data_IF_230817242357
#
_entry.id   IF_230817242357
#
_cell.length_a   1.000
_cell.length_b   1.000
_cell.length_c   1.000
_cell.angle_alpha   90.00
_cell.angle_beta   90.00
_cell.angle_gamma   90.00
#
_symmetry.space_group_name_H-M   'P 1'
#
loop_
_entity.id
_entity.type
_entity.pdbx_description
1 polymer ?
#
# COMPACT_ATOMS: atom_id res chain seq x y z
N UNK A 1 -2.02 -6.97 -1.85
CA UNK A 1 -1.83 -7.36 -3.22
C UNK A 1 -3.86 -6.80 -3.30
N UNK A 2 -4.75 -7.34 -2.42
CA UNK A 2 -5.92 -7.18 -1.59
C UNK A 2 -6.00 -6.00 -1.98
N UNK A 3 -5.22 -4.46 -1.23
CA UNK A 3 -5.32 -3.42 -0.96
C UNK A 3 -5.16 -2.41 -2.10
N UNK A 4 -4.10 -3.34 -3.06
CA UNK A 4 -3.84 -2.64 -4.79
C UNK A 4 -5.02 -3.20 -5.80
N UNK A 5 -5.24 -3.96 -5.34
CA UNK A 5 -6.78 -4.30 -6.09
C UNK A 5 -7.97 -3.20 -5.68
N UNK A 6 -8.37 -3.30 -4.67
CA UNK A 6 -9.29 -2.21 -4.25
C UNK A 6 -9.22 -1.03 -4.63
N UNK A 7 -8.15 -0.51 -4.91
CA UNK A 7 -7.68 0.65 -5.42
C UNK A 7 -7.63 0.99 -6.80
N UNK A 8 -7.60 0.18 -7.42
CA UNK A 8 -8.00 -0.08 -9.28
C UNK A 8 -9.52 -0.29 -9.14
N UNK A 9 -9.99 -1.13 -8.54
CA UNK A 9 -11.85 -1.45 -8.69
C UNK A 9 -12.21 0.07 -8.48
N UNK A 10 -11.51 0.90 -7.49
CA UNK A 10 -12.36 2.25 -7.63
C UNK A 10 -11.66 2.93 -9.11
N UNK A 11 -11.01 2.96 -8.83
CA UNK A 11 -10.11 3.82 -10.54
C UNK A 11 -10.99 3.23 -11.61
N UNK A 12 -10.90 1.56 -11.61
CA UNK A 12 -11.75 1.44 -13.08
C UNK A 12 -12.82 1.69 -12.98
N UNK A 13 -13.92 1.91 -11.55
CA UNK A 13 -15.42 2.51 -11.89
C UNK A 13 -15.41 3.80 -11.95
N UNK A 14 -14.51 4.67 -11.73
CA UNK A 14 -14.65 6.33 -12.32
C UNK A 14 -13.82 6.44 -13.80
N UNK A 15 -13.99 5.38 -14.61
CA UNK A 15 -13.44 5.31 -15.84
C UNK A 15 -11.97 5.38 -16.31
N UNK A 16 -11.20 5.34 -15.46
CA UNK A 16 -9.72 5.28 -15.36
C UNK A 16 -9.13 3.64 -15.11
N UNK A 17 -8.53 3.61 -16.04
CA UNK A 17 -8.02 2.32 -15.84
C UNK A 17 -6.23 3.04 -15.70
N UNK A 18 -5.95 2.39 -14.17
CA UNK A 18 -4.60 2.67 -13.36
C UNK A 18 -3.72 1.31 -13.88
N UNK A 19 -2.66 0.99 -14.86
CA UNK A 19 -1.94 -0.01 -15.10
C UNK A 19 -0.71 0.64 -13.95
N UNK A 20 -0.53 1.72 -13.02
CA UNK A 20 0.41 2.00 -12.60
C UNK A 20 0.36 1.68 -10.83
N UNK A 21 -0.84 0.92 -10.75
CA UNK A 21 -0.74 0.36 -9.00
C UNK A 21 0.05 -0.35 -8.59
N UNK A 22 1.05 -1.34 -9.61
CA UNK A 22 1.82 -2.65 -8.93
C UNK A 22 3.19 -1.00 -8.12
N UNK A 23 3.58 0.06 -9.72
CA UNK A 23 4.67 1.07 -8.97
C UNK A 23 4.14 1.64 -7.86
N UNK A 24 3.22 2.33 -7.57
CA UNK A 24 2.68 3.12 -6.27
C UNK A 24 2.45 2.24 -5.37
N UNK A 25 2.63 0.69 -5.36
CA UNK A 25 2.49 0.51 -4.45
C UNK A 25 3.94 0.03 -3.76
N UNK A 26 4.84 -0.58 -4.76
CA UNK A 26 6.44 0.07 -4.69
C UNK A 26 6.89 0.87 -3.91
N UNK A 27 6.44 1.93 -4.45
CA UNK A 27 6.73 3.10 -3.78
C UNK A 27 6.27 3.49 -2.36
N UNK A 28 5.27 2.62 -2.03
CA UNK A 28 4.87 3.06 -0.41
C UNK A 28 5.18 1.83 0.03
N UNK A 29 5.12 0.70 -0.80
CA UNK A 29 6.43 -0.57 0.28
C UNK A 29 7.77 0.17 0.91
N UNK A 30 7.96 0.39 -0.59
CA UNK A 30 9.67 1.39 0.04
C UNK A 30 9.44 2.01 1.03
N UNK A 31 9.02 3.07 1.13
CA UNK A 31 8.85 4.39 1.57
C UNK A 31 8.12 4.27 3.06
N UNK A 32 7.55 3.08 2.97
CA UNK A 32 7.45 2.47 4.63
C UNK A 32 8.48 1.97 5.25
N UNK A 33 8.82 1.33 4.57
CA UNK A 33 10.16 0.52 5.29
C UNK A 33 11.45 1.40 5.63
N UNK A 34 11.77 2.65 4.73
CA UNK A 34 12.20 3.36 4.87
C UNK A 34 11.93 4.59 6.44
N UNK A 35 10.82 4.45 6.40
CA UNK A 35 10.09 5.30 7.53
C UNK A 35 10.46 4.61 9.08
N UNK A 36 10.04 2.99 8.90
CA UNK A 36 10.41 2.50 10.28
C UNK A 36 12.04 2.30 10.32
N UNK A 37 12.88 1.97 9.20
CA UNK A 37 14.06 2.20 9.50
C UNK A 37 15.06 3.22 10.27
N UNK A 38 14.47 4.26 9.76
CA UNK A 38 14.78 5.68 10.47
C UNK A 38 14.37 5.39 11.44
N UNK A 39 13.46 5.53 12.35
CA UNK A 39 13.26 5.38 12.92
C UNK A 39 13.79 4.38 14.64
N UNK A 40 13.60 3.26 13.76
CA UNK A 40 14.53 2.27 14.75
C UNK A 40 15.86 2.56 15.17
N UNK A 41 16.97 2.64 13.73
CA UNK A 41 17.98 3.42 13.63
C UNK A 41 18.25 4.61 14.59
N UNK A 42 17.82 5.54 14.66
CA UNK A 42 17.80 6.48 15.74
C UNK A 42 17.16 6.85 16.99
N UNK A 43 16.52 5.45 17.39
CA UNK A 43 16.04 5.30 18.82
C UNK A 43 16.24 4.44 20.06
N UNK A 44 17.17 4.71 20.74
CA UNK A 44 17.50 3.97 21.45
C UNK A 44 16.66 2.76 22.09
N UNK A 45 15.15 2.85 22.75
CA UNK A 45 14.28 1.78 22.74
C UNK A 45 13.14 2.22 21.52
N UNK A 46 13.24 1.78 20.48
CA UNK A 46 11.96 1.79 19.79
C UNK A 46 11.05 0.55 19.93
N UNK A 47 9.36 1.75 20.19
CA UNK A 47 8.32 1.10 20.24
C UNK A 47 7.78 0.67 18.92
N UNK A 48 7.79 -0.66 18.57
CA UNK A 48 6.93 -1.44 17.48
C UNK A 48 5.76 -0.80 16.79
N UNK A 49 4.69 0.01 17.90
CA UNK A 49 3.83 0.47 17.54
C UNK A 49 3.91 2.00 16.77
N UNK A 50 4.49 2.62 17.39
CA UNK A 50 5.23 3.97 16.58
C UNK A 50 5.76 3.66 15.51
N UNK A 51 6.94 2.71 15.18
CA UNK A 51 7.42 2.59 14.25
C UNK A 51 6.44 2.02 13.10
N UNK A 52 5.59 1.26 13.83
CA UNK A 52 3.97 0.69 12.30
C UNK A 52 3.04 1.97 11.88
N UNK A 53 3.05 3.15 13.24
CA UNK A 53 2.36 3.85 12.51
C UNK A 53 3.29 4.83 11.46
N UNK A 54 4.47 5.03 11.62
CA UNK A 54 5.44 5.63 10.81
C UNK A 54 5.15 5.45 9.82
N UNK A 55 5.56 3.78 9.50
CA UNK A 55 5.77 3.18 8.38
C UNK A 55 4.22 2.96 7.34
N UNK A 56 3.06 3.44 8.61
CA UNK A 56 2.04 3.35 7.62
C UNK A 56 1.88 4.87 6.43
N UNK A 57 2.04 5.58 7.57
CA UNK A 57 2.06 6.87 7.36
C UNK A 57 3.00 7.50 5.93
N UNK A 58 4.02 6.81 6.43
CA UNK A 58 5.30 7.40 4.74
C UNK A 58 4.74 6.60 3.85
N UNK A 59 4.15 4.76 4.04
CA UNK A 59 3.30 4.49 2.77
C UNK A 59 2.56 5.33 2.32
N UNK A 60 1.46 5.52 3.21
CA UNK A 60 0.54 6.23 2.69
C UNK A 60 0.86 7.77 1.70
N UNK A 61 1.96 8.54 2.17
CA UNK A 61 1.90 9.44 1.89
C UNK A 61 3.06 9.49 0.20
N UNK A 62 3.58 8.13 0.09
CA UNK A 62 4.39 7.95 -0.96
C UNK A 62 3.77 7.78 -2.05
N UNK A 63 2.48 6.99 -1.89
CA UNK A 63 1.18 6.11 -2.31
C UNK A 63 0.44 7.01 -2.85
N UNK A 64 0.05 8.48 -2.13
CA UNK A 64 -0.70 9.40 -2.55
C UNK A 64 0.11 10.29 -3.36
N UNK A 65 1.40 10.83 -3.60
CA UNK A 65 2.37 11.27 -4.06
C UNK A 65 2.22 10.41 -5.80
N UNK A 66 1.94 9.13 -5.89
CA UNK A 66 2.29 8.34 -6.99
C UNK A 66 0.41 8.40 -7.80
N UNK A 67 -0.40 8.03 -7.01
CA UNK A 67 -1.52 8.70 -7.15
C UNK A 67 -2.02 9.91 -7.89
N UNK A 68 -1.53 11.19 -7.22
CA UNK A 68 -1.27 12.60 -7.87
C UNK A 68 -0.84 12.91 -8.68
N UNK A 69 0.18 12.02 -9.15
CA UNK A 69 0.66 12.32 -10.12
C UNK A 69 0.07 11.44 -11.52
N UNK A 70 0.05 10.11 -11.39
CA UNK A 70 -1.15 9.49 -12.26
C UNK A 70 -2.39 10.49 -12.40
N UNK A 71 -3.14 10.97 -11.59
CA UNK A 71 -4.45 11.48 -11.91
C UNK A 71 -4.24 13.02 -12.61
N UNK A 72 -3.06 13.79 -12.09
CA UNK A 72 -2.70 15.00 -12.70
C UNK A 72 -2.38 14.95 -14.50
N UNK A 73 -1.57 13.42 -14.58
CA UNK A 73 -1.16 13.74 -16.21
C UNK A 73 -2.34 12.91 -16.74
N UNK A 74 -3.38 12.17 -16.48
CA UNK A 74 -4.38 11.42 -16.96
C UNK A 74 -5.53 12.00 -17.27
N UNK A 75 -5.66 12.83 -15.93
CA UNK A 75 -7.36 13.97 -15.66
C UNK A 75 -6.68 15.54 -16.28
N UNK A 76 -5.63 16.06 -15.64
CA UNK A 76 -5.62 17.74 -16.28
C UNK A 76 -4.83 17.74 -17.62
N UNK A 77 -3.62 16.58 -17.67
CA UNK A 77 -3.19 16.44 -19.05
C UNK A 77 -3.63 16.28 -20.26
N UNK A 78 -4.84 14.91 -19.98
CA UNK A 78 -5.83 14.30 -20.49
C UNK A 78 -4.41 13.00 -21.68
N UNK A 79 -3.44 12.94 -20.82
CA UNK A 79 -2.62 11.96 -21.05
C UNK A 79 -2.89 10.23 -21.61
N UNK A 80 -2.42 9.67 -22.50
CA UNK A 80 -3.27 8.27 -22.45
C UNK A 80 -2.90 7.32 -21.01
N UNK A 81 -4.06 6.82 -20.40
CA UNK A 81 -4.00 6.36 -19.20
C UNK A 81 -3.43 4.99 -19.31
N UNK A 82 -3.22 4.41 -20.23
CA UNK A 82 -2.29 3.17 -20.10
C UNK A 82 -0.89 3.43 -20.05
N UNK A 83 -0.06 4.00 -21.24
CA UNK A 83 1.01 4.88 -20.93
C UNK A 83 1.67 5.49 -19.91
N UNK A 84 1.18 6.42 -19.24
CA UNK A 84 1.16 6.88 -18.15
C UNK A 84 1.45 6.00 -16.63
N UNK A 85 0.24 4.44 -17.27
CA UNK A 85 0.25 3.66 -15.82
C UNK A 85 1.52 3.38 -15.99
N UNK A 86 1.74 2.61 -17.52
CA UNK A 86 3.04 1.57 -17.51
C UNK A 86 4.55 2.33 -16.93
N UNK A 87 4.78 3.31 -17.58
CA UNK A 87 5.57 4.80 -17.09
C UNK A 87 5.68 4.79 -15.58
N UNK A 88 4.18 4.89 -14.74
CA UNK A 88 4.46 5.05 -13.27
C UNK A 88 5.27 4.24 -12.35
N UNK A 89 4.48 2.52 -13.11
CA UNK A 89 5.08 1.19 -12.96
C UNK A 89 6.33 1.19 -13.03
N UNK A 90 7.17 1.30 -13.67
CA UNK A 90 8.38 1.63 -14.31
C UNK A 90 9.27 2.31 -13.29
N UNK A 91 8.64 3.27 -13.32
CA UNK A 91 9.16 4.42 -12.57
C UNK A 91 9.14 3.94 -10.81
N UNK A 92 7.90 3.53 -10.61
CA UNK A 92 7.99 3.14 -9.19
C UNK A 92 8.93 2.31 -8.75
N UNK A 93 8.88 0.91 -10.00
CA UNK A 93 10.30 0.02 -9.34
C UNK A 93 11.70 0.75 -9.65
N UNK A 94 11.88 1.31 -10.45
CA UNK A 94 13.20 2.34 -10.08
C UNK A 94 13.43 2.97 -8.75
N UNK A 95 12.38 3.58 -8.27
CA UNK A 95 12.53 4.53 -6.97
C UNK A 95 12.57 3.17 -6.34
N UNK A 96 11.90 2.08 -5.88
CA UNK A 96 11.74 1.36 -5.42
C UNK A 96 13.67 0.36 -5.09
N UNK A 97 13.88 0.43 -6.10
CA UNK A 97 15.66 -0.36 -6.27
C UNK A 97 16.29 0.88 -5.62
N UNK A 98 16.39 1.88 -6.18
CA UNK A 98 17.28 2.69 -6.08
C UNK A 98 17.54 3.25 -4.68
N UNK A 99 15.98 3.43 -3.50
CA UNK A 99 15.66 3.53 -2.19
C UNK A 99 16.79 2.67 -1.40
N UNK A 100 16.08 1.27 -1.95
CA UNK A 100 16.26 0.53 -1.23
C UNK A 100 17.39 -0.23 -1.76
N UNK A 101 18.46 -0.28 -2.39
CA UNK A 101 19.81 -0.36 -2.22
C UNK A 101 20.36 0.43 -1.42
N UNK A 102 19.93 2.30 -1.64
CA UNK A 102 20.84 3.13 -0.78
C UNK A 102 20.54 2.53 0.75
N UNK A 103 19.46 2.48 1.04
CA UNK A 103 19.38 1.81 2.58
C UNK A 103 19.78 0.91 3.10
N UNK A 104 20.13 -0.26 2.18
CA UNK A 104 20.71 -1.07 2.46
C UNK A 104 22.38 -1.27 2.73
N UNK A 105 22.70 -0.05 1.74
CA UNK A 105 24.55 0.32 2.01
C UNK A 105 24.38 1.21 3.57
N UNK A 106 23.47 2.17 3.50
CA UNK A 106 23.41 2.92 5.09
C UNK A 106 23.63 1.62 6.33
N UNK A 107 22.45 0.31 6.06
CA UNK A 107 22.47 -0.30 7.16
C UNK A 107 23.52 -1.17 7.22
N UNK A 108 24.84 -1.22 6.41
CA UNK A 108 25.55 -2.15 6.73
C UNK A 108 25.83 -2.80 5.24
N UNK A 109 25.38 -2.39 4.22
CA UNK A 109 25.78 -3.23 3.21
C UNK A 109 25.74 -4.87 2.89
N UNK A 110 24.79 -4.98 3.96
CA UNK A 110 25.07 -6.84 4.06
C UNK A 110 23.45 -7.26 2.82
N UNK A 111 22.79 -6.27 2.40
CA UNK A 111 21.26 -6.96 1.64
C UNK A 111 20.34 -7.15 1.90
N UNK A 112 20.28 -6.61 3.67
CA UNK A 112 19.19 -6.75 4.21
C UNK A 112 18.75 -5.84 5.47
N UNK A 113 17.74 -4.85 5.18
CA UNK A 113 17.08 -4.25 6.08
C UNK A 113 16.62 -4.41 7.22
N UNK A 114 17.21 -4.71 8.71
CA UNK A 114 16.43 -5.29 9.74
C UNK A 114 15.35 -4.38 10.77
N UNK A 115 14.24 -4.12 10.24
CA UNK A 115 13.21 -3.32 11.50
C UNK A 115 12.66 -4.43 12.30
N UNK A 116 12.85 -4.95 13.00
CA UNK A 116 12.62 -6.26 13.82
C UNK A 116 11.31 -5.68 14.49
N UNK A 117 11.73 -4.45 15.63
CA UNK A 117 10.76 -4.04 16.03
C UNK A 117 9.37 -3.86 15.48
N UNK A 118 9.07 -3.16 14.53
CA UNK A 118 8.19 -2.78 13.99
C UNK A 118 7.57 -3.51 13.15
N UNK A 119 8.13 -4.95 12.52
CA UNK A 119 7.99 -6.03 11.77
C UNK A 119 7.14 -6.68 12.94
N UNK A 120 7.55 -6.92 13.81
CA UNK A 120 7.03 -7.87 14.85
C UNK A 120 5.33 -7.36 15.04
N UNK A 121 4.89 -5.97 14.87
CA UNK A 121 3.75 -5.42 15.07
C UNK A 121 2.98 -5.83 14.04
N UNK A 122 3.46 -6.09 13.18
CA UNK A 122 2.85 -6.72 11.53
C UNK A 122 2.67 -8.29 11.43
N UNK A 123 3.25 -8.63 12.14
CA UNK A 123 3.20 -10.09 12.22
C UNK A 123 2.87 -10.82 13.43
N UNK A 124 2.34 -9.71 14.16
CA UNK A 124 1.29 -10.12 15.37
C UNK A 124 -0.18 -11.12 15.29
N UNK A 125 -0.02 -12.15 16.02
CA UNK A 125 -1.27 -12.93 15.23
C UNK A 125 -2.29 -12.62 16.54
N UNK A 126 -3.59 -12.74 16.53
CA UNK A 126 -4.62 -12.61 17.64
C UNK A 126 -4.78 -14.00 18.30
N UNK A 127 -4.25 -13.15 19.70
CA UNK A 127 -3.96 -13.88 20.44
C UNK A 127 -5.61 -14.52 20.77
N UNK A 128 -5.10 -15.89 21.16
CA UNK A 128 -6.40 -16.96 21.98
C UNK A 128 -7.19 -17.72 20.41
N UNK A 129 -7.25 -16.98 19.29
CA UNK A 129 -7.74 -17.86 18.00
C UNK A 129 -7.27 -18.73 17.21
N UNK A 130 -5.51 -17.92 17.31
CA UNK A 130 -4.59 -18.82 16.56
C UNK A 130 -4.54 -20.29 16.83
N UNK A 131 -4.58 -20.56 18.35
CA UNK A 131 -4.56 -21.49 18.97
C UNK A 131 -5.62 -23.03 18.57
N UNK A 132 -6.65 -22.54 17.42
CA UNK A 132 -7.56 -23.36 17.17
C UNK A 132 -7.18 -24.49 16.27
N UNK A 133 -6.76 -25.78 16.61
CA UNK A 133 -6.07 -26.52 15.53
C UNK A 133 -6.81 -26.63 14.06
N UNK A 134 -5.78 -26.37 12.86
CA UNK A 134 -6.57 -26.40 11.33
C UNK A 134 -7.34 -25.18 11.56
N UNK A 135 -7.87 -24.42 11.92
CA UNK A 135 -8.78 -23.04 11.27
C UNK A 135 -7.97 -22.19 12.01
N UNK A 136 -7.46 -22.18 13.70
CA UNK A 136 -6.21 -20.90 13.41
C UNK A 136 -5.57 -20.54 12.97
N UNK A 137 -4.77 -21.42 12.79
CA UNK A 137 -3.43 -21.56 11.78
C UNK A 137 -3.89 -20.65 10.07
N UNK A 138 -4.82 -20.91 9.44
CA UNK A 138 -5.47 -20.72 8.26
C UNK A 138 -6.47 -19.55 8.30
N UNK A 139 -6.93 -19.29 9.42
CA UNK A 139 -7.68 -18.27 9.61
C UNK A 139 -7.32 -16.84 10.39
N UNK A 140 -6.70 -17.16 11.45
CA UNK A 140 -6.60 -16.18 12.37
C UNK A 140 -4.69 -16.09 12.72
N UNK A 141 -3.88 -16.38 11.73
CA UNK A 141 -2.79 -16.47 12.13
C UNK A 141 -1.69 -15.48 10.94
N UNK A 142 -2.45 -14.94 10.48
CA UNK A 142 -2.24 -13.23 10.03
C UNK A 142 -1.71 -12.20 10.42
N UNK A 143 -1.24 -10.96 9.98
CA UNK A 143 -1.18 -9.89 10.73
C UNK A 143 -2.21 -8.77 10.22
N UNK A 144 -2.32 -7.79 11.31
CA UNK A 144 -3.61 -7.07 11.25
C UNK A 144 -4.03 -6.70 9.57
N UNK A 145 -2.76 -6.14 9.26
CA UNK A 145 -3.29 -5.92 7.59
C UNK A 145 -4.06 -6.52 6.45
N UNK A 146 -4.04 -7.68 7.03
CA UNK A 146 -4.89 -8.72 6.15
C UNK A 146 -5.98 -8.29 6.30
N UNK A 147 -6.50 -8.64 7.81
CA UNK A 147 -8.13 -8.29 8.00
C UNK A 147 -8.42 -6.82 7.75
N UNK A 148 -7.75 -5.99 7.84
CA UNK A 148 -7.93 -4.52 7.50
C UNK A 148 -8.11 -4.87 6.00
N UNK A 149 -7.43 -4.83 5.16
CA UNK A 149 -7.70 -5.20 3.88
C UNK A 149 -9.43 -6.16 3.33
N UNK A 150 -9.36 -7.07 4.33
CA UNK A 150 -10.92 -7.36 3.71
C UNK A 150 -11.58 -6.66 4.40
N UNK A 151 -11.57 -6.11 5.56
CA UNK A 151 -12.65 -5.13 5.85
C UNK A 151 -12.90 -3.88 4.76
N UNK A 152 -11.69 -3.43 4.50
CA UNK A 152 -12.11 -2.68 3.54
C UNK A 152 -12.40 -2.62 1.88
N UNK A 153 -12.60 -3.67 1.73
CA UNK A 153 -12.56 -4.41 0.28
C UNK A 153 -14.32 -4.83 0.42
N UNK A 154 -14.72 -5.11 1.63
CA UNK A 154 -15.94 -5.35 2.24
C UNK A 154 -17.23 -3.98 2.00
N UNK A 155 -16.02 -3.52 2.89
CA UNK A 155 -16.69 -1.86 3.31
C UNK A 155 -17.38 -1.13 1.38
N UNK A 156 -15.99 -0.78 0.72
CA UNK A 156 -15.73 -0.86 -0.97
C UNK A 156 -16.93 -1.01 -1.58
N UNK A 157 -16.89 -2.66 -1.64
CA UNK A 157 -18.27 -3.30 -1.98
C UNK A 157 -19.32 -3.12 -2.10
N UNK A 158 -19.57 -2.67 -0.90
CA UNK A 158 -20.98 -1.83 0.09
C UNK A 158 -21.02 -0.19 -0.57
N UNK A 159 -20.11 0.09 -0.27
CA UNK A 159 -20.28 1.53 -0.91
C UNK A 159 -20.42 1.84 -2.48
N UNK A 160 -19.80 0.89 -3.28
CA UNK A 160 -20.09 0.81 -5.04
C UNK A 160 -21.54 0.10 -5.26
N UNK A 161 -21.95 -0.36 -4.11
CA UNK A 161 -23.29 -1.06 -4.88
C UNK A 161 -24.10 -0.42 -4.48
N UNK A 162 -24.21 0.21 -3.04
CA UNK A 162 -25.54 0.77 -2.14
C UNK A 162 -25.57 1.58 -1.92
N UNK A 163 -24.68 2.73 -2.21
CA UNK A 163 -24.46 4.54 -2.06
C UNK A 163 -24.61 5.18 -2.80
N UNK A 164 -25.25 6.34 -2.97
CA UNK A 164 -24.96 7.40 -4.03
C UNK A 164 -23.45 7.98 -4.50
N UNK A 165 -22.81 7.73 -3.27
CA UNK A 165 -21.25 7.91 -3.29
C UNK A 165 -20.88 6.30 -5.13
N UNK A 166 -20.94 5.43 -5.18
CA UNK A 166 -20.74 4.67 -6.01
C UNK A 166 -21.68 4.39 -7.02
N UNK A 167 -22.99 5.23 -7.17
CA UNK A 167 -23.88 5.33 -8.15
C UNK A 167 -23.03 6.65 -8.79
N UNK A 168 -23.10 7.69 -8.24
CA UNK A 168 -21.99 8.92 -8.98
C UNK A 168 -20.77 8.59 -9.32
N UNK A 169 -20.31 7.15 -8.76
CA UNK A 169 -19.25 7.07 -9.30
C UNK A 169 -19.52 6.13 -10.75
N UNK A 170 -19.78 5.40 -10.83
CA UNK A 170 -20.07 4.48 -12.03
C UNK A 170 -20.97 6.19 -13.33
N UNK A 171 -21.45 6.80 -13.17
CA UNK A 171 -22.25 7.81 -13.63
C UNK A 171 -20.93 8.42 -14.73
N UNK A 172 -19.79 9.32 -13.58
CA UNK A 172 -18.84 9.68 -14.21
C UNK A 172 -17.92 8.24 -15.51
N UNK A 173 -17.90 7.60 -14.84
CA UNK A 173 -17.44 6.71 -15.59
C UNK A 173 -18.28 5.95 -16.98
N UNK A 174 -18.81 5.94 -16.77
CA UNK A 174 -19.94 5.27 -17.89
C UNK A 174 -20.32 6.56 -19.06
N UNK A 175 -20.09 8.08 -18.83
CA UNK A 175 -20.36 9.24 -19.58
C UNK A 175 -19.47 10.49 -18.80
N UNK A 176 -18.26 10.26 -19.12
CA UNK A 176 -16.95 10.83 -18.67
C UNK A 176 -17.37 12.47 -19.63
#
# INVERSE_FOLDING_TARGET
ILFGASGEIVTEKSGNLNLGIPGIMYMGGISGLMGAFFYESHTASPNGVIGALISIICALLAAAIGGLIYSFLTITLRANQNVVGLALTTFGIGFGNFFGGSISKLAGGVGQISVMTTAAVFQKQIPGLSGIPVIGPLLFSYGFLTYTAIIISLVLAYVLKKTKVGLNLRAVGESP
#
